data_IF_175907206689
#
_entry.id   IF_175907206689
#
_cell.length_a   1.000
_cell.length_b   1.000
_cell.length_c   1.000
_cell.angle_alpha   90.00
_cell.angle_beta   90.00
_cell.angle_gamma   90.00
#
_symmetry.space_group_name_H-M   'P 1'
#
loop_
_entity.id
_entity.type
_entity.pdbx_description
1 polymer ?
#
# COMPACT_ATOMS: atom_id res chain seq x y z
N UNK A 1 -20.79 -17.02 -19.38
CA UNK A 1 -20.12 -15.72 -19.40
C UNK A 1 -19.44 -15.42 -17.84
N UNK A 2 -20.65 -16.08 -16.98
CA UNK A 2 -20.25 -15.90 -14.60
C UNK A 2 -18.67 -16.58 -14.82
N UNK A 3 -18.47 -17.98 -15.46
CA UNK A 3 -17.14 -18.34 -14.82
C UNK A 3 -15.85 -17.39 -15.49
N UNK A 4 -16.17 -16.66 -16.63
CA UNK A 4 -14.73 -16.14 -16.98
C UNK A 4 -14.25 -14.75 -16.19
N UNK A 5 -15.67 -14.08 -15.58
CA UNK A 5 -15.87 -12.97 -14.91
C UNK A 5 -14.92 -13.26 -13.32
N UNK A 6 -15.30 -14.25 -12.73
CA UNK A 6 -14.60 -15.10 -11.80
C UNK A 6 -13.13 -15.25 -11.85
N UNK A 7 -12.53 -15.96 -12.93
CA UNK A 7 -11.04 -15.96 -13.45
C UNK A 7 -10.29 -14.21 -13.29
N UNK A 8 -11.19 -13.62 -13.86
CA UNK A 8 -10.15 -12.35 -13.95
C UNK A 8 -10.03 -11.84 -12.70
N UNK A 9 -11.41 -12.05 -12.13
CA UNK A 9 -11.36 -11.53 -10.40
C UNK A 9 -10.25 -12.18 -9.98
N UNK A 10 -10.08 -13.38 -9.99
CA UNK A 10 -8.91 -14.59 -9.30
C UNK A 10 -7.77 -13.73 -9.80
N UNK A 11 -7.11 -13.20 -11.17
CA UNK A 11 -6.03 -13.20 -12.02
C UNK A 11 -5.84 -11.72 -10.97
N UNK A 12 -6.52 -10.67 -11.36
CA UNK A 12 -6.51 -9.39 -10.65
C UNK A 12 -6.09 -9.45 -9.17
N UNK A 13 -6.80 -9.78 -8.26
CA UNK A 13 -6.46 -10.24 -7.28
C UNK A 13 -5.20 -11.16 -6.90
N UNK A 14 -4.64 -11.99 -7.52
CA UNK A 14 -3.36 -12.59 -7.88
C UNK A 14 -2.03 -11.82 -8.47
N UNK A 15 -2.45 -10.81 -8.91
CA UNK A 15 -1.19 -10.11 -9.10
C UNK A 15 -1.23 -8.68 -8.07
N UNK A 16 -1.94 -8.46 -7.66
CA UNK A 16 -2.39 -7.65 -6.34
C UNK A 16 -1.77 -8.04 -5.33
N UNK A 17 -2.09 -9.08 -4.90
CA UNK A 17 -1.07 -9.84 -4.10
C UNK A 17 0.12 -10.28 -4.35
N UNK A 18 0.71 -10.37 -5.86
CA UNK A 18 2.49 -10.88 -6.05
C UNK A 18 3.12 -9.42 -6.04
N UNK A 19 2.35 -8.47 -6.43
CA UNK A 19 2.78 -6.94 -6.13
C UNK A 19 2.72 -6.18 -4.62
N UNK A 20 2.62 -6.64 -3.74
CA UNK A 20 2.31 -6.39 -2.49
C UNK A 20 3.16 -7.20 -1.67
N UNK A 21 3.20 -8.86 -2.30
CA UNK A 21 4.57 -9.30 -1.50
C UNK A 21 6.09 -9.30 -2.34
N UNK A 22 6.21 -8.27 -3.49
CA UNK A 22 7.67 -7.96 -4.02
C UNK A 22 7.97 -6.93 -3.28
N UNK A 23 6.81 -6.07 -2.29
CA UNK A 23 7.30 -4.68 -1.46
C UNK A 23 8.61 -5.26 -0.63
N UNK A 24 9.23 -4.31 -0.33
CA UNK A 24 10.28 -4.55 0.77
C UNK A 24 9.64 -4.69 2.22
N UNK A 25 10.05 -5.46 3.31
CA UNK A 25 9.26 -5.67 4.29
C UNK A 25 8.64 -4.25 4.61
N UNK A 26 9.54 -2.65 4.81
CA UNK A 26 9.12 -1.80 5.41
C UNK A 26 8.56 -0.99 4.81
N UNK A 27 8.46 -1.15 3.73
CA UNK A 27 7.49 -0.80 2.75
C UNK A 27 5.96 -1.16 3.03
N UNK A 28 5.65 -2.30 2.73
CA UNK A 28 4.27 -3.17 2.82
C UNK A 28 3.80 -3.07 4.33
N UNK A 29 4.83 -2.91 5.19
CA UNK A 29 4.55 -2.68 6.98
C UNK A 29 3.63 -1.48 6.99
N UNK A 30 4.58 0.00 6.80
CA UNK A 30 3.63 0.78 6.43
C UNK A 30 2.34 1.37 6.00
N UNK A 31 1.77 0.45 4.34
CA UNK A 31 1.39 0.62 3.72
C UNK A 31 -0.04 -0.52 4.33
N UNK A 32 0.16 -1.59 4.50
CA UNK A 32 -0.88 -2.08 5.40
C UNK A 32 -1.36 -1.41 6.76
N UNK A 33 -0.36 -0.81 7.49
CA UNK A 33 -1.10 -0.10 8.73
C UNK A 33 -1.76 1.29 8.30
N UNK A 34 -1.54 1.72 7.41
CA UNK A 34 -1.96 3.28 6.58
C UNK A 34 -3.74 2.30 6.06
N UNK A 35 -3.51 1.36 5.11
CA UNK A 35 -4.62 1.45 4.23
C UNK A 35 -6.26 -0.12 4.94
N UNK A 36 -5.12 -0.69 5.44
CA UNK A 36 -5.81 -2.28 5.85
C UNK A 36 -6.09 -1.57 7.56
N UNK A 37 -4.67 -1.03 8.32
CA UNK A 37 -4.89 -0.81 9.72
C UNK A 37 -5.86 0.62 10.26
N UNK A 38 -5.60 1.69 9.03
CA UNK A 38 -6.40 3.27 8.85
C UNK A 38 -5.66 3.97 9.71
N UNK A 39 -4.40 3.61 10.33
CA UNK A 39 -3.58 4.30 11.28
C UNK A 39 -3.35 5.48 10.63
N UNK A 40 -3.14 6.53 11.26
CA UNK A 40 -2.29 7.83 10.85
C UNK A 40 -1.08 7.53 10.76
N UNK A 41 -0.15 8.41 9.95
CA UNK A 41 1.25 8.70 9.83
C UNK A 41 2.02 8.65 11.28
N UNK A 42 1.78 9.76 12.19
CA UNK A 42 1.89 9.57 13.65
C UNK A 42 1.71 8.42 14.24
N UNK A 43 0.42 7.39 14.14
CA UNK A 43 0.05 6.46 14.67
C UNK A 43 0.84 4.85 14.16
N UNK A 44 1.33 5.20 12.84
CA UNK A 44 2.48 4.24 12.45
C UNK A 44 3.39 4.43 13.08
N UNK A 45 4.15 5.54 13.26
CA UNK A 45 5.33 5.91 13.50
C UNK A 45 5.56 6.02 15.15
N UNK A 46 4.46 5.87 15.94
CA UNK A 46 4.42 5.37 17.03
C UNK A 46 3.98 3.96 17.45
N UNK A 47 3.92 3.00 16.70
CA UNK A 47 3.73 1.50 16.50
C UNK A 47 4.93 1.28 15.71
N UNK A 48 6.04 1.89 15.19
CA UNK A 48 6.78 1.26 14.66
C UNK A 48 8.20 1.69 14.98
N UNK A 49 8.11 2.55 16.31
CA UNK A 49 9.10 3.43 16.77
C UNK A 49 10.41 4.14 16.07
N UNK A 50 9.85 4.71 14.26
CA UNK A 50 10.16 5.19 13.73
C UNK A 50 10.29 6.51 13.24
N UNK A 51 10.43 7.77 12.69
CA UNK A 51 10.14 9.03 12.24
C UNK A 51 9.16 9.22 11.40
N UNK A 52 8.18 9.89 11.72
CA UNK A 52 7.47 10.11 10.74
C UNK A 52 7.35 10.55 9.34
N UNK A 53 8.42 11.08 9.02
CA UNK A 53 9.43 11.17 7.35
C UNK A 53 9.75 9.76 7.35
N UNK A 54 10.09 9.35 7.65
CA UNK A 54 10.51 7.01 7.55
C UNK A 54 9.25 6.77 7.15
N UNK A 55 8.07 7.21 8.01
CA UNK A 55 6.87 6.46 7.61
C UNK A 55 6.38 7.22 6.12
N UNK A 56 6.30 8.21 6.09
CA UNK A 56 6.05 8.97 4.52
C UNK A 56 6.83 8.32 3.50
N UNK A 57 8.04 8.79 3.47
CA UNK A 57 8.87 7.95 2.48
C UNK A 57 8.61 6.01 2.27
N UNK A 58 9.14 5.66 3.56
CA UNK A 58 8.21 4.06 3.20
C UNK A 58 7.06 4.10 2.50
N UNK A 59 6.00 4.63 2.58
CA UNK A 59 4.63 4.43 2.19
C UNK A 59 4.52 5.32 0.56
N UNK A 60 5.30 6.14 0.71
CA UNK A 60 5.66 7.05 -0.98
C UNK A 60 6.31 5.83 -1.88
N UNK A 61 7.18 5.51 -1.24
CA UNK A 61 8.16 4.27 -2.29
C UNK A 61 7.61 3.00 -2.48
N UNK A 62 6.94 2.56 -1.37
CA UNK A 62 5.88 1.63 -1.78
C UNK A 62 4.50 1.56 -3.06
N UNK A 63 4.28 2.80 -2.47
CA UNK A 63 3.02 3.34 -3.63
C UNK A 63 3.63 3.43 -4.78
N UNK A 64 4.76 3.93 -5.09
CA UNK A 64 5.44 3.96 -6.37
C UNK A 64 5.63 2.69 -7.02
N UNK A 65 6.43 1.42 -5.90
CA UNK A 65 6.53 0.60 -6.92
C UNK A 65 5.23 -0.56 -7.07
N UNK A 66 4.35 -0.19 -6.08
CA UNK A 66 3.11 -0.67 -7.22
C UNK A 66 2.16 -0.33 -7.95
N UNK A 67 1.98 1.12 -8.42
CA UNK A 67 2.13 1.62 -9.52
C UNK A 67 3.20 1.22 -10.62
N UNK A 68 4.45 0.80 -10.68
CA UNK A 68 5.61 0.77 -11.45
C UNK A 68 4.77 -0.63 -11.85
N UNK A 69 4.39 -1.63 -10.61
CA UNK A 69 4.23 -3.15 -11.32
C UNK A 69 2.51 -3.56 -11.71
N UNK A 70 1.69 -3.01 -11.55
CA UNK A 70 0.27 -2.91 -11.88
C UNK A 70 0.05 -2.61 -12.86
N UNK A 71 0.72 -1.03 -13.23
CA UNK A 71 0.83 -0.60 -14.59
C UNK A 71 -0.67 0.67 -14.28
N UNK A 72 -1.07 0.59 -13.36
CA UNK A 72 -2.12 1.65 -12.44
C UNK A 72 -1.90 3.04 -11.82
N UNK A 73 -2.62 4.42 -12.26
CA UNK A 73 -2.23 4.90 -11.38
C UNK A 73 -3.47 5.01 -10.36
N UNK A 74 -2.81 4.01 -9.11
CA UNK A 74 -3.64 4.28 -8.03
C UNK A 74 -3.82 6.02 -7.45
N UNK A 75 -5.24 5.82 -7.55
CA UNK A 75 -5.76 7.43 -7.04
C UNK A 75 -6.27 7.33 -5.49
N UNK A 76 -4.49 7.08 -5.05
CA UNK A 76 -4.63 6.93 -3.88
C UNK A 76 -3.23 8.08 -2.56
N UNK A 77 -3.81 9.63 -2.60
CA UNK A 77 -3.36 10.43 -2.15
C UNK A 77 -2.94 9.35 -0.56
N UNK A 78 -1.22 8.94 -0.45
CA UNK A 78 -1.12 9.09 1.04
C UNK A 78 -0.79 10.15 2.02
N UNK A 79 -1.40 11.02 1.41
CA UNK A 79 -1.42 12.91 2.53
C UNK A 79 -2.39 13.16 2.41
N UNK A 80 -3.73 12.30 2.62
CA UNK A 80 -5.20 12.71 3.23
C UNK A 80 -5.29 12.45 4.47
N UNK A 81 -4.17 12.80 5.23
CA UNK A 81 -4.78 13.01 6.78
C UNK A 81 -3.53 13.87 7.21
N UNK A 82 -3.74 15.62 7.00
CA UNK A 82 -2.84 16.37 7.85
C UNK A 82 -3.22 16.28 9.48
N UNK A 83 -1.82 15.36 9.86
CA UNK A 83 -1.84 15.58 10.92
C UNK A 83 -1.68 16.66 12.22
N UNK A 84 -2.98 17.20 12.58
CA UNK A 84 -2.63 18.06 13.38
C UNK A 84 -1.56 18.43 14.33
#
# INVERSE_FOLDING_TARGET
EERAASVLECDEVRRMLGAIEGLVYEQREVLLLRYIGGLTIGQVSEALGVKHGTVASRGRLGMERLREELGVELGIDANEVCDG
#
